data_IF_100731454481
#
_entry.id   IF_100731454481
#
_cell.length_a   1.000
_cell.length_b   1.000
_cell.length_c   1.000
_cell.angle_alpha   90.00
_cell.angle_beta   90.00
_cell.angle_gamma   90.00
#
_symmetry.space_group_name_H-M   'P 1'
#
loop_
_entity.id
_entity.type
_entity.pdbx_description
1 polymer ?
#
# COMPACT_ATOMS: atom_id res chain seq x y z
N UNK A 1 -24.95 8.02 -13.13
CA UNK A 1 -26.28 8.01 -13.32
C UNK A 1 -26.62 6.74 -12.33
N UNK A 2 -27.49 6.47 -11.34
CA UNK A 2 -27.58 5.35 -10.42
C UNK A 2 -28.56 4.66 -11.13
N UNK A 3 -28.43 3.34 -10.59
CA UNK A 3 -29.32 2.29 -10.68
C UNK A 3 -30.07 1.73 -9.98
N UNK A 4 -29.58 2.30 -8.46
CA UNK A 4 -30.37 2.03 -7.40
C UNK A 4 -31.77 3.07 -7.51
N UNK A 5 -32.77 2.55 -7.65
CA UNK A 5 -33.81 3.47 -7.59
C UNK A 5 -34.12 3.60 -6.01
N UNK A 6 -34.86 4.74 -5.76
CA UNK A 6 -35.12 5.25 -4.69
C UNK A 6 -36.11 3.83 -3.84
N UNK A 7 -37.12 3.81 -4.42
CA UNK A 7 -37.94 2.98 -3.86
C UNK A 7 -37.48 1.23 -3.41
N UNK A 8 -35.93 0.85 -4.68
CA UNK A 8 -35.61 -0.18 -3.82
C UNK A 8 -34.83 0.02 -2.91
N UNK A 9 -33.94 1.13 -2.42
CA UNK A 9 -33.61 1.78 -0.71
C UNK A 9 -34.10 2.05 -0.29
N UNK A 10 -35.60 2.27 -0.55
CA UNK A 10 -36.41 2.48 1.02
C UNK A 10 -36.97 0.83 1.51
N UNK A 11 -36.54 -0.04 0.34
CA UNK A 11 -36.85 -1.13 1.23
C UNK A 11 -35.94 -1.85 2.04
N UNK A 12 -34.90 -1.25 2.22
CA UNK A 12 -34.49 -1.25 3.43
C UNK A 12 -33.90 -0.24 4.45
N UNK A 13 -34.90 0.94 4.65
CA UNK A 13 -34.89 1.84 5.50
C UNK A 13 -34.90 1.02 6.87
N UNK A 14 -35.87 -0.28 7.09
CA UNK A 14 -36.47 -0.57 8.24
C UNK A 14 -35.53 -1.79 8.39
N UNK A 15 -34.59 -2.66 7.90
CA UNK A 15 -33.73 -3.37 7.88
C UNK A 15 -32.76 -3.08 8.88
N UNK A 16 -32.07 -3.85 9.31
CA UNK A 16 -30.97 -3.78 10.18
C UNK A 16 -30.05 -4.55 9.93
N UNK A 17 -28.81 -4.68 8.94
CA UNK A 17 -27.06 -5.57 8.46
C UNK A 17 -27.08 -6.21 9.73
N UNK A 18 -26.48 -7.09 9.29
CA UNK A 18 -26.35 -8.72 10.33
C UNK A 18 -24.47 -7.71 10.49
N UNK A 19 -24.82 -7.02 11.34
CA UNK A 19 -23.23 -6.35 11.80
C UNK A 19 -22.27 -7.20 13.23
N UNK A 20 -23.27 -8.23 13.27
CA UNK A 20 -21.90 -9.41 14.10
C UNK A 20 -21.84 -8.98 15.60
N UNK A 21 -21.33 -9.58 16.21
CA UNK A 21 -20.39 -9.42 17.75
C UNK A 21 -21.50 -8.24 18.48
N UNK A 22 -22.35 -8.37 18.53
CA UNK A 22 -23.53 -7.43 19.71
C UNK A 22 -23.13 -5.62 18.63
N UNK A 23 -23.16 -5.68 17.55
CA UNK A 23 -22.96 -4.72 16.78
C UNK A 23 -21.48 -3.95 16.87
N UNK A 24 -20.32 -4.30 16.96
CA UNK A 24 -19.38 -4.36 16.85
C UNK A 24 -18.82 -3.41 15.48
N UNK A 25 -19.73 -4.45 14.49
CA UNK A 25 -18.98 -3.80 13.25
C UNK A 25 -19.66 -2.46 12.86
N UNK A 26 -21.03 -2.25 13.09
CA UNK A 26 -22.12 -1.16 13.26
C UNK A 26 -20.69 0.05 13.79
N UNK A 27 -19.82 -0.19 14.69
CA UNK A 27 -19.33 0.94 15.40
C UNK A 27 -17.73 1.21 14.81
N UNK A 28 -17.22 -0.03 13.80
CA UNK A 28 -15.77 0.05 13.42
C UNK A 28 -16.25 0.35 11.41
N UNK A 29 -17.86 0.59 11.32
CA UNK A 29 -18.17 1.16 10.16
C UNK A 29 -18.35 2.77 10.25
N UNK A 30 -19.25 3.36 11.20
CA UNK A 30 -19.47 4.51 11.81
C UNK A 30 -17.72 4.93 11.71
N UNK A 31 -16.77 4.88 12.63
CA UNK A 31 -15.91 5.48 12.87
C UNK A 31 -14.84 5.26 11.89
N UNK A 32 -14.88 4.45 10.68
CA UNK A 32 -13.44 4.27 9.59
C UNK A 32 -14.20 4.53 8.49
N UNK A 33 -15.44 3.65 7.80
CA UNK A 33 -15.70 4.13 6.63
C UNK A 33 -17.14 4.66 6.35
N UNK A 34 -18.17 5.01 7.14
CA UNK A 34 -19.18 6.04 7.17
C UNK A 34 -17.91 7.29 6.71
N UNK A 35 -18.79 7.88 5.79
CA UNK A 35 -18.10 9.74 4.92
C UNK A 35 -18.97 10.88 5.78
N UNK A 36 -18.47 12.20 6.44
CA UNK A 36 -19.39 12.78 6.26
C UNK A 36 -19.81 13.49 4.55
N UNK A 37 -20.83 13.48 4.87
CA UNK A 37 -22.31 14.15 3.75
C UNK A 37 -21.57 15.91 3.84
N UNK A 38 -22.47 16.37 2.95
CA UNK A 38 -21.88 18.13 2.39
C UNK A 38 -22.91 18.76 4.14
N UNK A 39 -23.60 17.82 4.72
CA UNK A 39 -24.23 18.90 5.83
C UNK A 39 -23.80 18.66 7.19
N UNK A 40 -22.55 17.95 7.06
CA UNK A 40 -21.69 17.33 8.21
C UNK A 40 -22.23 16.31 8.89
N UNK A 41 -23.29 15.23 8.45
CA UNK A 41 -23.90 14.14 8.38
C UNK A 41 -23.01 13.16 8.22
N UNK A 42 -22.81 12.14 9.06
CA UNK A 42 -21.94 11.01 8.48
C UNK A 42 -23.24 9.84 7.90
N UNK A 43 -22.03 9.22 6.47
CA UNK A 43 -23.49 8.64 5.86
C UNK A 43 -23.71 7.32 6.61
N UNK A 44 -24.93 6.75 6.52
CA UNK A 44 -25.53 5.40 6.65
C UNK A 44 -24.55 3.94 6.08
N UNK A 45 -25.14 2.83 6.45
CA UNK A 45 -24.60 1.79 5.63
C UNK A 45 -25.11 1.58 4.00
N UNK A 46 -26.19 1.94 3.95
CA UNK A 46 -27.23 1.50 2.36
C UNK A 46 -26.61 3.27 1.51
N UNK A 47 -26.37 4.32 2.22
CA UNK A 47 -25.82 5.30 1.48
C UNK A 47 -24.41 5.08 1.14
N UNK A 48 -23.60 4.45 2.02
CA UNK A 48 -22.21 4.25 1.55
C UNK A 48 -22.39 2.93 0.54
N UNK A 49 -22.92 2.02 0.07
CA UNK A 49 -23.33 0.99 -0.45
C UNK A 49 -23.51 1.41 -2.10
N UNK A 50 -24.43 2.44 -1.77
CA UNK A 50 -25.64 3.38 -2.93
C UNK A 50 -23.67 4.27 -3.80
N UNK A 51 -23.19 4.80 -2.97
CA UNK A 51 -22.39 5.62 -3.25
C UNK A 51 -21.48 4.99 -3.97
N UNK A 52 -20.58 3.71 -3.52
CA UNK A 52 -19.64 2.85 -4.06
C UNK A 52 -20.29 1.94 -5.52
N UNK A 53 -21.20 1.79 -5.24
CA UNK A 53 -22.51 1.33 -6.71
C UNK A 53 -21.96 1.88 -7.77
N UNK A 54 -22.61 3.29 -7.35
CA UNK A 54 -22.59 4.29 -8.35
C UNK A 54 -21.28 5.13 -9.18
N UNK A 55 -19.98 5.28 -7.72
CA UNK A 55 -19.10 4.90 -7.69
C UNK A 55 -18.18 3.82 -8.97
N UNK A 56 -18.42 2.89 -8.99
CA UNK A 56 -18.04 1.55 -9.67
C UNK A 56 -18.92 1.93 -11.16
N UNK A 57 -20.14 2.17 -11.76
CA UNK A 57 -20.30 2.75 -12.31
C UNK A 57 -20.06 3.65 -13.62
N UNK A 58 -19.66 5.08 -12.40
CA UNK A 58 -18.34 6.11 -12.95
C UNK A 58 -17.44 5.70 -13.64
N UNK A 59 -16.50 5.03 -13.42
CA UNK A 59 -15.44 4.43 -13.41
C UNK A 59 -15.86 3.45 -14.46
N UNK A 60 -16.83 3.32 -15.31
CA UNK A 60 -17.23 2.48 -16.54
C UNK A 60 -17.69 0.69 -16.01
N UNK A 61 -17.74 0.56 -14.93
CA UNK A 61 -18.05 -0.74 -14.73
C UNK A 61 -19.90 -1.37 -15.11
N UNK A 62 -20.02 -2.27 -16.06
CA UNK A 62 -21.11 -1.75 -16.90
C UNK A 62 -22.47 -3.12 -15.95
N UNK A 63 -22.65 -2.54 -15.04
CA UNK A 63 -23.14 -3.38 -13.85
C UNK A 63 -25.10 -3.28 -14.73
N UNK A 64 -25.80 -4.01 -15.02
CA UNK A 64 -27.45 -4.06 -15.26
C UNK A 64 -27.58 -3.42 -13.67
N UNK A 65 -29.21 -2.82 -14.05
CA UNK A 65 -30.01 -2.56 -12.70
C UNK A 65 -30.24 -3.67 -12.05
N UNK A 66 -30.65 -4.73 -12.00
CA UNK A 66 -30.41 -6.05 -11.61
C UNK A 66 -29.12 -6.43 -10.88
N UNK A 67 -28.23 -6.73 -11.28
CA UNK A 67 -27.03 -6.99 -10.73
C UNK A 67 -26.92 -5.96 -9.74
N UNK A 68 -26.86 -4.61 -9.45
CA UNK A 68 -26.46 -3.64 -9.29
C UNK A 68 -27.48 -3.68 -7.84
N UNK A 69 -28.67 -4.31 -7.37
CA UNK A 69 -29.53 -4.42 -7.12
C UNK A 69 -28.94 -5.36 -6.29
N UNK A 70 -28.57 -6.90 -6.83
CA UNK A 70 -28.01 -8.32 -5.99
C UNK A 70 -27.08 -7.58 -5.48
N UNK A 71 -26.14 -6.51 -5.78
CA UNK A 71 -24.36 -6.29 -5.20
C UNK A 71 -24.48 -5.88 -3.67
N UNK A 72 -25.72 -4.72 -3.78
CA UNK A 72 -26.46 -3.69 -3.17
C UNK A 72 -26.73 -5.12 -1.63
N UNK A 73 -27.44 -5.93 -2.13
CA UNK A 73 -28.42 -6.85 -1.23
C UNK A 73 -26.84 -7.86 -0.37
N UNK A 74 -26.23 -7.97 -1.20
CA UNK A 74 -25.00 -8.63 -0.92
C UNK A 74 -23.92 -8.31 -0.18
N UNK A 75 -23.78 -6.56 -0.04
CA UNK A 75 -23.19 -6.13 0.48
C UNK A 75 -24.06 -5.43 1.79
N UNK A 76 -25.20 -5.64 1.62
CA UNK A 76 -25.98 -4.84 3.09
C UNK A 76 -26.33 -6.04 4.20
N UNK A 77 -26.13 -7.51 3.48
CA UNK A 77 -26.04 -8.30 4.46
C UNK A 77 -24.72 -9.04 5.12
N UNK A 78 -23.55 -8.16 4.48
CA UNK A 78 -22.25 -8.41 4.87
C UNK A 78 -21.80 -9.64 4.47
N UNK A 79 -22.40 -9.69 2.92
CA UNK A 79 -22.06 -11.30 2.41
C UNK A 79 -20.80 -10.96 1.34
N UNK A 80 -20.16 -9.65 1.28
CA UNK A 80 -18.88 -9.38 0.73
C UNK A 80 -18.59 -8.13 1.06
N UNK A 81 -17.39 -7.69 0.83
CA UNK A 81 -17.32 -6.23 0.46
C UNK A 81 -16.11 -6.05 -0.54
N UNK A 82 -16.24 -4.70 -1.10
CA UNK A 82 -14.49 -4.14 -1.86
C UNK A 82 -13.73 -4.38 -0.65
N UNK A 83 -12.23 -3.95 -1.30
CA UNK A 83 -11.36 -3.54 -0.58
C UNK A 83 -11.62 -2.15 0.96
N UNK A 84 -11.18 -2.01 1.56
CA UNK A 84 -11.74 -0.81 3.22
C UNK A 84 -11.47 0.31 2.51
N UNK A 85 -10.48 0.29 1.14
CA UNK A 85 -10.01 1.57 0.53
C UNK A 85 -11.18 1.71 -0.55
N UNK A 86 -11.24 1.12 -1.46
CA UNK A 86 -12.36 1.38 -2.48
C UNK A 86 -13.85 1.44 -1.48
N UNK A 87 -14.17 0.74 -0.52
CA UNK A 87 -15.47 1.12 0.05
C UNK A 87 -15.39 2.89 0.74
N UNK A 88 -13.92 3.24 0.70
CA UNK A 88 -13.92 4.82 1.24
C UNK A 88 -13.56 5.59 0.19
N UNK A 89 -13.55 4.96 -0.87
CA UNK A 89 -13.41 5.92 -1.93
C UNK A 89 -13.88 5.90 -3.55
N UNK A 90 -14.65 4.84 -3.60
CA UNK A 90 -15.53 4.90 -5.20
C UNK A 90 -16.75 5.92 -4.82
N UNK A 91 -17.24 6.53 -5.60
CA UNK A 91 -17.83 7.44 -5.76
C UNK A 91 -17.95 8.68 -5.07
N UNK A 92 -16.44 9.22 -4.59
CA UNK A 92 -15.92 10.49 -4.22
C UNK A 92 -14.82 11.07 -5.57
N UNK A 93 -15.00 12.21 -5.31
CA UNK A 93 -14.56 13.11 -6.13
C UNK A 93 -12.83 12.69 -6.27
N UNK A 94 -12.12 12.15 -4.86
CA UNK A 94 -10.89 11.82 -5.26
C UNK A 94 -10.14 10.66 -6.12
N UNK A 95 -11.38 9.96 -6.65
CA UNK A 95 -10.86 8.96 -7.44
C UNK A 95 -10.51 9.56 -8.73
N UNK A 96 -11.78 10.57 -9.22
CA UNK A 96 -11.16 11.73 -9.95
C UNK A 96 -9.59 12.71 -10.06
N UNK A 97 -9.23 12.82 -8.84
CA UNK A 97 -8.07 13.37 -8.08
C UNK A 97 -6.95 12.37 -8.68
N UNK A 98 -6.75 11.02 -8.12
CA UNK A 98 -5.62 10.03 -8.03
C UNK A 98 -5.93 8.87 -8.85
N UNK A 99 -7.21 8.48 -10.14
CA UNK A 99 -7.04 7.48 -10.64
C UNK A 99 -7.34 5.87 -9.74
N UNK A 100 -6.57 5.70 -10.54
CA UNK A 100 -6.55 3.97 -9.47
C UNK A 100 -6.00 4.19 -8.86
N UNK A 101 -4.93 5.15 -8.18
CA UNK A 101 -3.97 5.01 -7.03
C UNK A 101 -4.92 4.84 -5.81
N UNK A 102 -6.11 5.78 -6.24
CA UNK A 102 -6.87 6.12 -4.87
C UNK A 102 -7.99 4.81 -4.07
N UNK A 103 -8.21 3.79 -5.54
CA UNK A 103 -8.69 2.73 -4.96
C UNK A 103 -7.61 1.06 -4.99
N UNK A 104 -6.17 1.38 -5.24
CA UNK A 104 -5.35 0.49 -4.40
C UNK A 104 -5.25 0.63 -3.61
N UNK A 105 -4.93 -0.12 -2.76
CA UNK A 105 -3.87 -0.09 -1.21
C UNK A 105 -2.57 -0.25 -1.21
N UNK A 106 -2.19 -1.06 -1.93
CA UNK A 106 -0.66 -1.57 -1.72
C UNK A 106 -0.18 -1.85 -3.17
N UNK A 107 1.40 -2.41 -2.86
CA UNK A 107 2.13 -2.33 -4.03
C UNK A 107 3.55 -2.64 -3.75
N UNK A 108 3.97 -2.67 -4.70
CA UNK A 108 5.67 -3.52 -5.13
C UNK A 108 6.28 -2.72 -5.69
N UNK A 109 7.62 -2.34 -5.64
CA UNK A 109 8.98 -1.66 -6.33
C UNK A 109 10.00 -2.28 -5.84
N UNK A 110 11.02 -3.10 -6.97
CA UNK A 110 12.64 -2.75 -7.26
C UNK A 110 13.22 -1.36 -6.96
N UNK A 111 13.94 -1.41 -5.75
CA UNK A 111 14.66 0.05 -6.01
C UNK A 111 16.20 -0.36 -7.03
N UNK A 112 16.06 0.08 -8.05
CA UNK A 112 17.08 0.80 -9.01
C UNK A 112 17.16 1.82 -9.86
N UNK A 113 16.27 2.79 -9.30
CA UNK A 113 16.77 4.26 -9.92
C UNK A 113 16.34 4.99 -8.26
N UNK A 114 16.41 6.66 -8.57
CA UNK A 114 16.00 7.53 -7.78
C UNK A 114 14.53 7.34 -7.65
N UNK A 115 13.64 7.53 -8.95
CA UNK A 115 12.53 7.81 -9.23
C UNK A 115 11.79 6.53 -8.25
N UNK A 116 12.22 5.16 -7.82
CA UNK A 116 11.16 4.12 -7.47
C UNK A 116 11.67 4.59 -5.45
N UNK A 117 12.59 5.58 -4.92
CA UNK A 117 12.27 5.92 -3.81
C UNK A 117 11.02 6.84 -3.87
N UNK A 118 10.81 7.67 -4.84
CA UNK A 118 10.03 8.54 -4.60
C UNK A 118 8.42 7.76 -5.13
N UNK A 119 8.57 6.57 -5.95
CA UNK A 119 7.17 6.16 -5.93
C UNK A 119 7.07 5.50 -4.77
N UNK A 120 8.30 4.83 -3.93
CA UNK A 120 7.69 4.72 -2.60
C UNK A 120 7.36 5.56 -1.65
N UNK A 121 7.47 6.60 -2.04
CA UNK A 121 6.99 7.78 -0.72
C UNK A 121 5.87 8.09 -1.35
N UNK A 122 5.28 8.20 -2.46
CA UNK A 122 4.53 9.03 -3.15
C UNK A 122 2.99 7.84 -2.68
N UNK A 123 3.39 6.48 -2.55
CA UNK A 123 2.28 5.59 -2.50
C UNK A 123 1.86 5.31 -1.13
N UNK A 124 3.15 5.72 -0.14
CA UNK A 124 2.50 5.61 1.85
C UNK A 124 2.31 6.85 1.64
N UNK A 125 2.68 7.91 1.08
CA UNK A 125 1.76 9.33 1.33
C UNK A 125 0.06 9.44 0.76
N UNK A 126 -0.17 8.57 -0.18
CA UNK A 126 -1.54 7.86 -0.53
C UNK A 126 -2.18 6.90 0.46
N UNK A 127 -1.64 7.02 1.84
CA UNK A 127 -2.23 6.07 2.62
C UNK A 127 -2.10 4.58 2.43
N UNK A 128 -1.22 4.20 1.58
CA UNK A 128 -1.21 2.99 1.10
C UNK A 128 0.39 2.13 1.73
N UNK A 129 0.35 0.87 1.35
CA UNK A 129 1.76 -0.17 1.74
C UNK A 129 2.37 -0.59 0.96
N UNK A 130 4.15 -0.52 0.81
CA UNK A 130 4.51 -0.74 -0.36
C UNK A 130 5.47 -1.41 0.10
N UNK A 131 5.78 -2.86 -0.58
CA UNK A 131 6.84 -3.76 -0.01
C UNK A 131 7.99 -3.33 -1.77
N UNK A 132 9.02 -3.07 -1.08
CA UNK A 132 10.12 -2.99 -2.14
C UNK A 132 11.52 -4.31 -1.60
N UNK A 133 12.02 -4.26 -2.79
CA UNK A 133 13.59 -4.95 -2.79
C UNK A 133 14.52 -4.22 -2.53
N UNK A 134 15.45 -4.51 -1.76
CA UNK A 134 17.07 -4.34 -1.63
C UNK A 134 17.66 -5.49 -2.00
N UNK A 135 17.16 -6.59 -2.97
CA UNK A 135 18.58 -7.53 -3.67
C UNK A 135 19.83 -6.78 -4.25
N UNK A 136 20.59 -8.00 -3.84
CA UNK A 136 22.31 -6.99 -4.58
C UNK A 136 22.18 -6.80 -5.53
N UNK A 137 21.31 -7.75 -6.44
CA UNK A 137 21.17 -7.54 -8.00
C UNK A 137 20.52 -6.07 -8.47
N UNK A 138 19.05 -5.64 -7.76
CA UNK A 138 18.50 -4.70 -8.10
C UNK A 138 19.23 -3.35 -8.09
N UNK A 139 19.83 -3.49 -6.76
CA UNK A 139 20.55 -2.03 -6.29
C UNK A 139 21.65 -1.59 -6.85
N UNK A 140 22.53 -2.36 -7.42
CA UNK A 140 23.98 -2.63 -8.00
C UNK A 140 23.52 -1.57 -9.32
N UNK A 141 22.75 -0.84 -9.70
CA UNK A 141 22.54 -0.21 -10.88
C UNK A 141 23.08 1.27 -10.43
N UNK A 142 22.02 1.40 -9.13
CA UNK A 142 22.62 2.66 -8.72
C UNK A 142 24.05 3.04 -8.56
N UNK A 143 24.00 4.31 -9.21
CA UNK A 143 25.44 5.25 -9.39
C UNK A 143 26.43 5.26 -7.89
N UNK A 144 27.63 5.30 -7.52
CA UNK A 144 28.31 5.64 -6.85
C UNK A 144 28.18 7.04 -6.50
N UNK A 145 27.71 7.05 -4.69
CA UNK A 145 27.55 8.93 -4.29
C UNK A 145 28.92 9.62 -4.33
N UNK A 146 28.19 10.76 -4.76
CA UNK A 146 29.45 11.40 -5.35
C UNK A 146 29.57 12.38 -3.71
N UNK A 147 30.77 13.29 -3.99
CA UNK A 147 31.41 13.88 -3.08
C UNK A 147 30.73 15.36 -2.63
N UNK A 148 31.11 15.86 -1.59
CA UNK A 148 31.07 17.82 -1.96
C UNK A 148 29.65 17.85 -2.20
N UNK A 149 28.44 17.29 -1.85
CA UNK A 149 27.18 17.32 -1.48
C UNK A 149 26.82 18.28 -0.57
N UNK A 150 26.60 19.44 -0.16
CA UNK A 150 25.43 19.63 0.89
C UNK A 150 24.17 20.11 0.89
N UNK A 151 23.45 19.77 1.94
CA UNK A 151 22.09 19.82 1.23
C UNK A 151 21.53 20.69 2.62
N UNK A 152 21.22 22.09 2.54
CA UNK A 152 21.03 22.77 4.08
C UNK A 152 19.13 23.04 3.99
N UNK A 153 18.67 23.33 5.03
CA UNK A 153 17.16 23.46 5.50
C UNK A 153 17.53 24.89 5.85
N UNK A 154 17.36 26.05 5.01
CA UNK A 154 16.70 27.24 5.09
C UNK A 154 15.40 27.78 5.24
N UNK A 155 15.00 28.53 6.68
CA UNK A 155 13.74 28.93 6.89
C UNK A 155 13.39 30.22 6.03
N UNK A 156 13.81 30.24 4.94
CA UNK A 156 14.12 31.79 3.94
C UNK A 156 13.16 31.72 2.50
N UNK A 157 12.71 32.92 1.80
CA UNK A 157 12.13 32.70 0.48
C UNK A 157 13.24 32.93 -0.51
N UNK A 158 14.63 32.88 0.41
CA UNK A 158 16.00 33.07 -0.86
C UNK A 158 16.49 31.35 -1.13
N UNK A 159 16.00 30.42 -0.59
CA UNK A 159 16.51 29.09 -0.60
C UNK A 159 16.22 28.62 -2.13
N UNK A 160 17.07 27.51 -2.42
CA UNK A 160 17.38 27.46 -4.06
C UNK A 160 16.07 26.71 -4.55
N UNK A 161 15.49 25.64 -3.28
CA UNK A 161 14.17 24.88 -3.62
C UNK A 161 13.50 26.04 -2.62
N UNK A 162 12.22 26.12 -2.34
CA UNK A 162 10.68 26.39 -1.91
C UNK A 162 9.95 25.10 -2.25
N UNK A 163 9.87 24.24 -1.06
CA UNK A 163 9.01 23.21 -1.05
C UNK A 163 7.20 23.58 -0.74
N UNK A 164 6.78 23.30 -2.12
CA UNK A 164 5.34 23.57 -1.70
C UNK A 164 4.39 22.73 -1.20
N UNK A 165 3.55 23.16 -0.42
CA UNK A 165 2.81 22.53 0.29
C UNK A 165 1.71 21.47 -0.33
N UNK A 166 1.97 20.21 -0.91
CA UNK A 166 1.79 19.28 -0.73
C UNK A 166 2.48 17.46 -1.08
N UNK A 167 2.04 16.54 -1.01
CA UNK A 167 2.87 15.51 -1.25
C UNK A 167 3.87 15.45 -2.44
N UNK A 168 3.72 15.93 -3.60
CA UNK A 168 4.84 15.91 -4.39
C UNK A 168 5.40 16.89 -4.40
N UNK A 169 5.43 17.92 -3.54
CA UNK A 169 6.44 18.87 -3.17
C UNK A 169 7.16 18.01 -2.49
N UNK A 170 7.04 17.25 -1.49
CA UNK A 170 7.61 16.67 -0.77
C UNK A 170 8.27 15.12 -1.18
N UNK A 171 7.63 14.40 -2.34
CA UNK A 171 8.71 13.26 -3.01
C UNK A 171 9.27 14.17 -3.84
N UNK A 172 9.27 15.06 -4.44
CA UNK A 172 10.43 16.26 -5.36
C UNK A 172 11.70 16.36 -4.68
N UNK A 173 11.13 16.96 -3.25
CA UNK A 173 12.71 16.75 -2.57
C UNK A 173 13.96 16.15 -2.25
N UNK A 174 13.03 14.93 -1.87
CA UNK A 174 13.45 13.70 -1.72
C UNK A 174 14.59 13.43 -2.73
N UNK A 175 13.30 13.61 -3.98
CA UNK A 175 13.89 13.22 -5.35
C UNK A 175 15.24 13.96 -6.05
N UNK A 176 15.37 15.55 -5.11
CA UNK A 176 16.17 16.16 -5.81
C UNK A 176 17.50 15.78 -4.88
N UNK A 177 17.12 15.72 -3.75
CA UNK A 177 18.66 15.23 -2.56
C UNK A 177 19.11 13.91 -3.16
N UNK A 178 18.12 13.07 -3.33
CA UNK A 178 18.81 11.78 -4.28
C UNK A 178 19.87 12.11 -5.23
N UNK A 179 19.25 13.15 -6.15
CA UNK A 179 19.61 13.19 -7.66
C UNK A 179 21.46 14.18 -7.73
N UNK A 180 21.07 14.82 -6.29
CA UNK A 180 22.33 15.82 -5.89
C UNK A 180 23.36 14.45 -5.55
N UNK A 181 23.04 13.56 -5.02
CA UNK A 181 24.48 12.53 -4.21
C UNK A 181 24.53 12.08 -5.42
N UNK A 182 23.32 11.21 -6.32
CA UNK A 182 23.85 10.21 -7.95
C UNK A 182 23.98 10.68 -8.95
N UNK A 183 24.03 12.12 -8.93
CA UNK A 183 23.74 12.16 -10.49
C UNK A 183 24.60 13.81 -10.79
N UNK A 184 24.24 14.59 -9.84
CA UNK A 184 24.51 16.34 -10.01
C UNK A 184 25.96 16.29 -9.72
N UNK A 185 25.88 15.95 -8.08
CA UNK A 185 27.24 16.47 -7.43
C UNK A 185 27.02 18.25 -6.95
N UNK A 186 25.81 18.66 -7.09
CA UNK A 186 25.63 19.92 -6.98
C UNK A 186 25.02 20.11 -5.40
N UNK A 187 25.46 20.82 -4.60
CA UNK A 187 24.87 21.64 -3.55
C UNK A 187 23.51 22.35 -4.01
N UNK A 188 22.70 22.20 -2.33
CA UNK A 188 21.68 22.93 -2.55
C UNK A 188 20.96 24.02 -1.15
N UNK A 189 20.03 24.49 -0.89
CA UNK A 189 19.25 24.79 0.53
C UNK A 189 18.26 25.13 -0.19
N UNK A 190 17.23 24.64 1.16
CA UNK A 190 15.98 24.34 0.66
C UNK A 190 14.84 24.79 2.07
N UNK A 191 13.27 25.31 1.67
CA UNK A 191 12.91 25.88 2.97
C UNK A 191 11.51 25.31 2.57
N UNK A 192 11.03 25.26 3.77
CA UNK A 192 10.01 24.45 3.88
C UNK A 192 9.03 25.65 4.69
N UNK A 193 9.00 26.83 4.17
CA UNK A 193 7.98 28.24 4.68
C UNK A 193 6.67 27.63 4.42
N UNK A 194 6.58 27.10 3.40
CA UNK A 194 5.06 27.39 2.24
C UNK A 194 4.24 26.04 3.02
N UNK A 195 4.86 24.72 3.93
CA UNK A 195 4.81 23.72 4.41
C UNK A 195 3.76 23.98 5.77
N UNK A 196 2.41 23.39 5.40
CA UNK A 196 1.74 23.63 6.71
C UNK A 196 2.30 23.10 8.32
N UNK A 197 1.85 23.92 9.03
CA UNK A 197 2.14 23.74 10.52
C UNK A 197 1.18 22.22 10.67
N UNK A 198 1.67 21.52 11.89
CA UNK A 198 1.32 20.53 12.64
C UNK A 198 -0.06 21.00 12.99
N UNK A 199 -1.28 19.93 13.09
CA UNK A 199 -2.28 19.85 13.58
C UNK A 199 -3.23 20.35 12.38
N UNK A 200 -2.39 21.05 11.44
CA UNK A 200 -3.50 21.69 10.11
C UNK A 200 -4.47 20.46 9.61
N UNK A 201 -5.83 20.42 9.09
CA UNK A 201 -6.38 19.69 8.87
C UNK A 201 -5.70 19.17 7.37
N UNK A 202 -6.16 17.84 6.95
CA UNK A 202 -6.25 17.56 6.05
C UNK A 202 -7.35 17.30 4.79
N UNK A 203 -7.29 17.46 3.62
CA UNK A 203 -8.23 17.94 3.19
C UNK A 203 -9.14 16.34 2.24
N UNK A 204 -8.23 15.76 2.01
CA UNK A 204 -8.27 14.30 1.51
C UNK A 204 -8.45 13.19 2.26
N UNK A 205 -7.26 12.68 2.51
CA UNK A 205 -7.33 11.89 3.59
C UNK A 205 -7.81 11.89 5.01
N UNK A 206 -8.11 12.37 5.77
CA UNK A 206 -9.20 13.02 6.83
C UNK A 206 -7.32 13.34 7.85
N UNK A 207 -7.65 13.27 8.77
CA UNK A 207 -6.90 13.94 10.16
C UNK A 207 -5.89 15.07 9.89
N UNK A 208 -4.76 14.79 10.64
CA UNK A 208 -3.74 16.34 10.83
C UNK A 208 -2.57 16.22 9.98
N UNK A 209 -1.87 17.32 9.80
CA UNK A 209 -0.72 17.28 9.41
C UNK A 209 0.34 17.41 10.10
N UNK A 210 1.26 16.76 9.69
CA UNK A 210 2.58 16.27 10.48
C UNK A 210 3.59 17.53 11.08
N UNK A 211 3.08 18.69 10.42
CA UNK A 211 4.14 19.71 10.31
C UNK A 211 5.49 19.29 9.23
N UNK A 212 6.21 20.23 9.04
CA UNK A 212 7.63 20.37 7.86
C UNK A 212 8.65 19.37 8.75
N UNK A 213 8.53 19.66 10.33
CA UNK A 213 9.79 19.09 11.06
C UNK A 213 10.13 16.98 10.82
N UNK A 214 9.33 16.35 10.49
CA UNK A 214 9.53 15.14 10.01
C UNK A 214 9.86 15.11 8.74
N UNK A 215 10.06 16.22 7.66
CA UNK A 215 10.66 16.34 6.20
C UNK A 215 11.81 16.52 6.70
N UNK A 216 12.47 17.54 7.42
CA UNK A 216 13.56 18.40 7.44
C UNK A 216 14.60 17.17 8.46
N UNK A 217 13.89 16.63 9.53
CA UNK A 217 14.48 15.54 10.34
C UNK A 217 15.24 14.02 9.33
N UNK A 218 14.01 13.92 8.16
CA UNK A 218 13.97 12.75 7.32
C UNK A 218 15.10 13.15 6.29
N UNK A 219 15.24 14.47 5.96
CA UNK A 219 16.00 14.88 4.71
C UNK A 219 17.15 14.41 5.39
N UNK A 220 17.84 14.97 6.40
CA UNK A 220 19.23 14.92 7.24
C UNK A 220 19.12 13.98 7.14
N UNK A 221 18.78 12.86 7.92
CA UNK A 221 19.08 11.43 8.58
C UNK A 221 20.06 10.35 6.85
N UNK A 222 18.69 10.76 5.68
CA UNK A 222 19.33 10.78 4.39
C UNK A 222 20.55 10.95 3.63
N UNK A 223 21.00 12.36 3.98
CA UNK A 223 22.11 12.56 3.89
C UNK A 223 23.02 12.31 4.68
N UNK A 224 22.74 11.66 6.09
CA UNK A 224 23.90 11.22 6.58
C UNK A 224 24.01 9.46 6.32
N UNK A 225 22.97 9.07 5.52
CA UNK A 225 23.23 7.65 5.17
C UNK A 225 24.17 7.96 3.97
N UNK A 226 23.82 8.82 2.73
CA UNK A 226 24.98 9.21 2.06
C UNK A 226 25.99 9.67 1.98
N UNK A 227 26.00 11.08 2.98
CA UNK A 227 27.55 10.91 3.57
C UNK A 227 28.38 10.22 3.69
N UNK A 228 27.83 9.20 4.55
CA UNK A 228 28.59 7.60 4.87
C UNK A 228 29.23 6.91 3.79
N UNK A 229 28.56 7.28 2.61
CA UNK A 229 28.31 6.32 1.52
C UNK A 229 29.73 6.72 0.41
N UNK A 230 29.93 7.99 0.69
CA UNK A 230 30.78 8.89 -0.48
C UNK A 230 32.11 7.91 -0.96
N UNK A 231 31.91 8.13 -2.01
CA UNK A 231 32.57 7.72 -3.55
C UNK A 231 32.41 5.56 -3.96
N UNK A 232 31.36 4.94 -2.54
CA UNK A 232 30.99 4.19 -2.80
C UNK A 232 29.92 3.97 -3.36
N UNK A 233 29.33 2.85 -3.90
CA UNK A 233 27.94 2.43 -4.11
C UNK A 233 27.23 2.48 -2.56
N UNK A 234 25.75 2.64 -2.72
CA UNK A 234 24.85 1.90 -1.56
C UNK A 234 25.03 0.24 -1.37
N UNK A 235 25.04 0.20 0.21
CA UNK A 235 24.84 -1.47 -0.12
C UNK A 235 23.13 -1.09 0.22
N UNK A 236 22.69 -3.04 0.50
CA UNK A 236 21.24 -3.26 0.95
C UNK A 236 20.82 -2.87 2.34
N UNK A 237 21.50 -2.50 2.96
CA UNK A 237 21.03 -1.72 4.54
C UNK A 237 21.30 -0.35 4.49
N UNK A 238 21.90 -0.08 3.29
CA UNK A 238 21.57 1.31 3.21
C UNK A 238 20.32 1.93 2.45
N UNK A 239 20.37 1.53 1.41
CA UNK A 239 19.51 1.36 0.35
C UNK A 239 17.62 1.18 2.01
N UNK A 240 17.44 0.03 2.69
CA UNK A 240 16.55 -0.39 3.30
C UNK A 240 16.38 1.06 4.42
N UNK A 241 17.69 1.68 5.39
CA UNK A 241 17.62 3.12 6.06
C UNK A 241 16.63 3.83 5.14
N UNK A 242 17.41 4.63 3.66
CA UNK A 242 16.91 5.26 3.13
C UNK A 242 15.24 4.94 2.92
N UNK A 243 14.68 3.62 2.34
CA UNK A 243 13.22 3.56 2.53
C UNK A 243 12.54 3.82 3.73
N UNK A 244 12.77 2.91 4.98
CA UNK A 244 12.93 3.02 6.20
C UNK A 244 12.73 4.68 6.83
N UNK A 245 13.08 5.22 6.48
CA UNK A 245 13.02 7.25 6.53
C UNK A 245 12.31 7.49 5.80
N UNK A 246 11.88 7.09 4.62
CA UNK A 246 10.81 7.79 3.87
C UNK A 246 9.09 7.11 4.53
N UNK A 247 9.15 5.73 5.31
CA UNK A 247 8.74 5.81 6.18
C UNK A 247 8.36 6.81 7.37
N UNK A 248 9.28 6.31 8.01
CA UNK A 248 9.44 7.84 9.09
C UNK A 248 8.42 8.74 8.83
N UNK A 249 8.98 9.60 7.56
CA UNK A 249 8.67 10.98 7.18
C UNK A 249 7.00 10.94 7.22
N UNK A 250 6.46 9.90 6.47
CA UNK A 250 5.12 9.76 5.97
C UNK A 250 4.25 9.65 7.34
N UNK A 251 4.44 8.81 8.80
CA UNK A 251 4.02 8.56 9.93
C UNK A 251 3.94 9.47 10.35
N UNK A 252 4.55 10.56 11.05
CA UNK A 252 4.50 11.62 11.55
C UNK A 252 3.44 12.25 11.40
N UNK A 253 2.50 12.16 12.61
CA UNK A 253 1.41 12.82 12.80
C UNK A 253 0.61 11.81 12.74
N UNK A 254 0.08 10.43 13.03
CA UNK A 254 -0.47 9.12 12.74
C UNK A 254 0.32 8.32 13.75
N UNK A 255 -0.52 7.49 14.42
CA UNK A 255 -0.54 6.66 15.68
C UNK A 255 0.13 5.37 15.22
N UNK A 256 -0.41 5.27 13.57
CA UNK A 256 0.06 4.12 12.63
C UNK A 256 1.78 3.97 12.13
N UNK A 257 2.66 2.99 12.30
CA UNK A 257 3.48 2.49 11.72
C UNK A 257 3.43 2.27 9.89
N UNK A 258 4.37 2.95 9.11
CA UNK A 258 4.25 2.77 7.95
C UNK A 258 3.96 1.63 7.51
N UNK A 259 3.15 1.17 6.27
CA UNK A 259 3.55 -0.35 5.96
C UNK A 259 4.03 -0.46 4.89
N UNK A 260 4.78 -1.38 5.26
CA UNK A 260 6.00 -1.81 4.38
C UNK A 260 6.97 -3.09 4.61
N UNK A 261 6.57 -3.62 3.87
CA UNK A 261 8.22 -5.18 3.50
C UNK A 261 9.44 -4.99 2.78
N UNK A 262 10.45 -5.45 3.56
CA UNK A 262 11.39 -5.02 3.23
C UNK A 262 12.17 -6.14 2.66
N UNK A 263 12.11 -6.39 0.85
CA UNK A 263 12.65 -7.98 0.86
C UNK A 263 14.53 -8.07 0.38
N UNK A 264 14.93 -8.65 0.91
CA UNK A 264 16.48 -9.37 1.02
C UNK A 264 16.70 -10.18 0.49
N UNK A 265 17.82 -10.23 -0.09
CA UNK A 265 18.51 -11.86 -0.37
C UNK A 265 19.02 -12.57 0.99
N UNK A 266 19.04 -13.56 0.86
CA UNK A 266 18.87 -14.74 2.02
C UNK A 266 20.49 -15.19 2.42
N UNK A 267 21.52 -14.59 1.81
CA UNK A 267 22.83 -14.46 2.35
C UNK A 267 23.67 -13.11 2.51
N UNK A 268 22.76 -12.25 2.63
CA UNK A 268 23.30 -10.96 2.83
C UNK A 268 22.97 -10.47 4.44
N UNK A 269 24.15 -10.78 5.18
CA UNK A 269 24.55 -10.55 6.88
C UNK A 269 24.20 -9.27 6.89
N UNK A 270 24.50 -7.84 6.47
CA UNK A 270 23.48 -7.07 6.84
C UNK A 270 22.81 -6.53 6.53
N UNK A 271 21.66 -7.18 5.99
CA UNK A 271 20.19 -6.88 5.96
C UNK A 271 19.67 -7.58 6.60
N UNK A 272 20.06 -9.56 7.16
CA UNK A 272 19.36 -9.81 8.26
C UNK A 272 20.00 -9.51 10.10
N UNK A 273 20.99 -8.73 9.55
CA UNK A 273 21.14 -8.29 11.30
C UNK A 273 20.78 -6.83 11.26
N UNK A 274 19.61 -6.43 10.07
CA UNK A 274 19.34 -4.86 10.46
C UNK A 274 18.81 -4.54 11.87
N UNK A 275 17.77 -5.65 12.04
CA UNK A 275 17.06 -5.13 13.22
C UNK A 275 17.18 -6.06 14.21
N UNK A 276 18.86 -7.00 14.55
CA UNK A 276 19.13 -7.44 15.72
C UNK A 276 19.20 -6.33 16.90
N UNK A 277 17.85 -5.93 17.51
CA UNK A 277 17.54 -4.83 17.95
C UNK A 277 18.23 -5.05 19.69
N UNK A 278 18.71 -6.57 20.08
CA UNK A 278 19.41 -6.84 21.03
C UNK A 278 20.65 -6.09 21.36
N UNK A 279 22.01 -5.89 19.72
CA UNK A 279 23.14 -5.13 19.86
C UNK A 279 22.92 -3.40 20.49
N UNK A 280 22.31 -3.01 20.60
CA UNK A 280 21.80 -1.54 21.39
C UNK A 280 22.01 -0.73 19.88
N UNK A 281 23.04 -0.73 19.66
CA UNK A 281 22.86 0.62 18.04
C UNK A 281 22.68 0.31 16.46
N UNK A 282 20.80 0.14 16.84
CA UNK A 282 20.28 -0.25 15.83
C UNK A 282 19.17 1.27 15.48
N UNK A 283 19.41 1.85 14.54
CA UNK A 283 18.54 3.46 14.29
C UNK A 283 17.50 2.94 14.13
N UNK A 284 16.44 3.78 15.16
CA UNK A 284 14.94 3.64 15.06
C UNK A 284 13.85 3.29 14.02
N UNK A 285 14.32 4.18 13.32
CA UNK A 285 13.47 3.87 12.02
C UNK A 285 13.44 2.54 11.19
N UNK A 286 14.61 1.67 11.33
CA UNK A 286 14.44 0.48 10.56
C UNK A 286 13.11 -0.41 11.22
N UNK A 287 12.30 0.05 12.14
CA UNK A 287 10.89 -0.46 12.71
C UNK A 287 9.88 -0.38 11.46
N UNK A 288 10.17 0.82 10.87
CA UNK A 288 9.33 1.11 9.42
C UNK A 288 8.67 0.25 8.36
N UNK A 289 9.57 -1.18 8.36
CA UNK A 289 9.40 -2.16 7.55
C UNK A 289 9.12 -3.53 8.25
N UNK A 290 8.59 -4.44 8.24
CA UNK A 290 8.71 -5.95 8.24
C UNK A 290 10.05 -6.45 7.26
N UNK A 291 10.71 -7.01 8.12
CA UNK A 291 11.88 -7.72 6.87
C UNK A 291 11.33 -9.24 6.59
N UNK A 292 11.44 -9.12 4.96
CA UNK A 292 11.78 -11.06 4.47
C UNK A 292 12.87 -11.21 3.53
N UNK A 293 13.02 -12.01 3.57
CA UNK A 293 14.15 -12.73 1.99
C UNK A 293 13.60 -13.65 1.44
N UNK A 294 14.22 -13.76 0.18
CA UNK A 294 13.74 -14.64 -0.83
C UNK A 294 14.48 -15.85 -0.86
N UNK A 295 12.97 -16.73 -0.33
CA UNK A 295 13.69 -18.09 0.45
C UNK A 295 13.19 -19.13 -0.83
N UNK A 296 13.81 -19.01 -1.84
CA UNK A 296 13.56 -20.46 -2.94
C UNK A 296 14.15 -21.31 -2.86
N UNK A 297 15.06 -21.68 -2.48
CA UNK A 297 15.88 -22.86 -1.30
C UNK A 297 16.24 -22.82 0.07
N UNK A 298 16.07 -23.78 0.61
CA UNK A 298 16.73 -23.55 1.97
C UNK A 298 17.69 -23.48 2.12
N UNK A 299 18.82 -24.10 1.32
CA UNK A 299 19.89 -24.51 1.41
C UNK A 299 20.81 -22.79 1.41
N UNK A 300 20.02 -22.22 0.50
CA UNK A 300 20.37 -20.67 0.37
C UNK A 300 20.41 -19.81 1.83
N UNK A 301 19.37 -20.74 2.69
CA UNK A 301 18.94 -19.47 3.85
C UNK A 301 20.54 -19.35 4.72
N UNK A 302 20.96 -18.33 5.49
CA UNK A 302 21.74 -18.27 5.85
C UNK A 302 21.62 -18.69 7.46
N UNK A 303 22.52 -19.31 8.21
CA UNK A 303 22.18 -19.45 9.81
C UNK A 303 22.03 -18.37 10.50
N UNK A 304 22.36 -17.25 10.21
CA UNK A 304 21.94 -16.15 10.74
C UNK A 304 20.89 -15.62 10.86
N UNK A 305 20.01 -15.67 10.17
CA UNK A 305 18.18 -15.48 10.14
C UNK A 305 18.09 -16.17 10.75
N UNK A 306 18.45 -17.07 11.56
CA UNK A 306 17.47 -17.87 12.44
C UNK A 306 17.88 -17.68 13.97
N UNK A 307 18.74 -17.02 14.30
CA UNK A 307 19.23 -15.37 15.67
C UNK A 307 17.86 -14.73 15.20
N UNK A 308 17.24 -14.06 14.49
CA UNK A 308 16.04 -13.35 14.60
C UNK A 308 15.29 -13.95 15.05
N UNK A 309 14.73 -15.33 15.73
CA UNK A 309 13.73 -16.45 16.22
C UNK A 309 14.19 -16.75 17.52
N UNK A 310 15.22 -16.20 17.94
CA UNK A 310 15.61 -17.11 19.61
C UNK A 310 15.33 -15.88 20.29
N UNK A 311 14.81 -14.88 19.84
CA UNK A 311 14.42 -13.45 20.64
C UNK A 311 15.17 -12.35 20.72
N UNK A 312 16.66 -12.57 20.12
CA UNK A 312 17.80 -11.70 20.41
C UNK A 312 17.00 -9.83 18.92
N UNK A 313 16.80 -10.41 17.73
CA UNK A 313 16.56 -9.63 16.99
C UNK A 313 14.88 -9.78 16.53
N UNK A 314 14.67 -8.99 14.87
CA UNK A 314 13.12 -9.34 14.82
C UNK A 314 13.11 -10.62 13.82
N UNK A 315 11.71 -11.75 14.41
CA UNK A 315 11.71 -12.47 12.95
C UNK A 315 11.70 -11.98 11.81
N UNK A 316 12.14 -12.36 10.76
CA UNK A 316 12.14 -12.06 9.12
C UNK A 316 10.99 -13.25 8.49
N UNK A 317 10.42 -12.54 8.00
CA UNK A 317 9.47 -13.46 6.97
C UNK A 317 9.85 -14.43 6.00
N UNK A 318 10.00 -15.15 5.34
CA UNK A 318 10.18 -16.24 4.13
C UNK A 318 9.14 -16.52 2.80
N UNK A 319 9.57 -15.76 1.93
CA UNK A 319 9.00 -15.55 0.54
C UNK A 319 9.54 -16.47 -0.07
N UNK A 320 9.06 -17.02 -0.98
CA UNK A 320 9.23 -18.48 -2.05
C UNK A 320 8.62 -17.63 -3.58
N UNK A 321 9.46 -16.95 -4.11
CA UNK A 321 9.44 -16.05 -5.37
C UNK A 321 9.60 -16.98 -6.28
N UNK A 322 10.48 -18.07 -6.51
CA UNK A 322 10.50 -19.38 -7.86
C UNK A 322 8.74 -20.06 -7.37
N UNK A 323 8.03 -20.14 -6.11
CA UNK A 323 6.87 -21.10 -5.97
C UNK A 323 6.12 -19.99 -6.61
N UNK A 324 6.13 -18.91 -6.26
CA UNK A 324 4.92 -18.20 -6.59
C UNK A 324 5.09 -17.80 -8.16
N UNK A 325 6.30 -17.56 -8.67
CA UNK A 325 6.26 -17.90 -10.08
C UNK A 325 6.01 -19.11 -11.40
N UNK A 326 5.85 -20.06 -10.24
CA UNK A 326 5.95 -21.33 -11.08
C UNK A 326 4.29 -21.83 -10.71
N UNK A 327 3.67 -21.54 -10.43
CA UNK A 327 2.07 -22.19 -9.47
C UNK A 327 1.25 -21.22 -9.45
N UNK A 328 -0.19 -21.35 -9.79
CA UNK A 328 -1.26 -20.56 -9.00
C UNK A 328 -1.71 -21.41 -7.99
N UNK A 329 -2.71 -22.37 -7.84
CA UNK A 329 -3.12 -22.85 -6.67
C UNK A 329 -2.04 -24.26 -6.83
N UNK A 330 -1.77 -24.56 -5.51
CA UNK A 330 -0.39 -25.62 -5.57
C UNK A 330 -0.95 -26.53 -6.16
N UNK A 331 0.02 -27.26 -7.08
CA UNK A 331 -0.26 -28.32 -7.83
C UNK A 331 -0.40 -27.97 -9.08
N UNK A 332 -1.22 -26.89 -9.57
CA UNK A 332 -1.40 -26.37 -10.57
C UNK A 332 -0.37 -25.03 -11.18
N UNK A 333 0.30 -25.73 -12.27
CA UNK A 333 1.22 -24.78 -12.52
C UNK A 333 0.54 -23.78 -14.00
N UNK A 334 0.91 -22.25 -13.26
CA UNK A 334 0.85 -21.24 -13.87
C UNK A 334 1.82 -20.15 -13.99
N UNK A 335 2.22 -20.17 -15.10
CA UNK A 335 3.69 -19.69 -14.34
C UNK A 335 3.26 -17.83 -14.90
N UNK A 336 4.19 -16.93 -14.15
CA UNK A 336 3.62 -15.87 -14.07
C UNK A 336 5.28 -15.38 -13.86
N UNK A 337 6.21 -15.11 -14.28
CA UNK A 337 8.19 -14.83 -14.63
C UNK A 337 7.82 -13.41 -14.01
N UNK A 338 6.88 -12.48 -14.13
CA UNK A 338 6.52 -10.91 -13.53
C UNK A 338 6.45 -10.49 -12.28
N UNK A 339 6.46 -11.53 -11.55
CA UNK A 339 6.46 -12.10 -10.08
C UNK A 339 7.75 -11.69 -9.32
N UNK A 340 8.11 -9.61 -8.92
CA UNK A 340 9.53 -9.63 -8.40
C UNK A 340 9.33 -10.14 -6.61
N UNK A 341 8.66 -9.66 -5.97
CA UNK A 341 8.18 -9.59 -4.88
C UNK A 341 6.91 -9.53 -4.20
N UNK A 342 6.36 -8.79 -3.02
CA UNK A 342 5.28 -8.91 -2.65
C UNK A 342 4.43 -7.68 -1.76
N UNK A 343 3.37 -7.67 -1.73
CA UNK A 343 2.82 -5.96 -0.93
C UNK A 343 3.23 -6.22 0.46
N UNK A 344 2.95 -5.18 1.21
CA UNK A 344 3.30 -5.69 2.67
C UNK A 344 2.94 -6.83 3.92
N UNK A 345 1.74 -7.30 3.73
CA UNK A 345 0.92 -8.16 3.99
C UNK A 345 1.10 -9.52 3.35
N UNK A 346 2.18 -9.72 2.36
CA UNK A 346 2.97 -10.99 1.83
C UNK A 346 1.67 -11.90 1.24
N UNK A 347 0.00 -11.38 1.05
CA UNK A 347 -1.00 -12.42 0.47
C UNK A 347 -0.97 -11.74 -1.17
N UNK A 348 -0.29 -10.98 -1.96
CA UNK A 348 -0.49 -10.63 -3.48
C UNK A 348 0.88 -10.87 -3.77
N UNK A 349 1.57 -11.75 -4.34
CA UNK A 349 3.02 -11.95 -5.09
C UNK A 349 2.45 -10.69 -6.49
N UNK A 350 3.68 -9.42 -6.47
CA UNK A 350 3.76 -8.58 -7.33
C UNK A 350 4.65 -8.45 -8.29
N UNK A 351 4.63 -7.74 -9.86
CA UNK A 351 5.65 -7.36 -10.28
C UNK A 351 6.08 -6.15 -9.76
N UNK A 352 7.20 -5.41 -10.65
CA UNK A 352 7.57 -4.15 -10.15
C UNK A 352 6.71 -3.42 -10.43
N UNK A 353 6.49 -1.95 -9.71
CA UNK A 353 5.04 -0.91 -10.08
C UNK A 353 4.25 -1.88 -9.60
N UNK A 354 3.88 -2.83 -9.38
CA UNK A 354 2.48 -3.44 -9.60
C UNK A 354 1.52 -3.12 -8.41
N UNK A 355 0.42 -3.05 -8.40
CA UNK A 355 -0.02 -3.10 -7.70
C UNK A 355 -1.20 -3.72 -6.88
N UNK A 356 -1.29 -4.11 -5.64
CA UNK A 356 -3.05 -5.17 -5.18
C UNK A 356 -4.58 -4.70 -5.43
N UNK A 357 -5.27 -5.55 -5.89
CA UNK A 357 -6.55 -4.95 -6.25
C UNK A 357 -7.46 -6.22 -5.75
N UNK A 358 -7.64 -5.88 -3.82
CA UNK A 358 -8.80 -6.75 -3.56
C UNK A 358 -10.40 -6.68 -3.15
N UNK A 359 -11.01 -7.44 -3.18
CA UNK A 359 -12.41 -7.81 -2.80
C UNK A 359 -12.25 -8.90 -1.60
N UNK A 360 -13.46 -9.17 -0.33
CA UNK A 360 -13.20 -9.64 0.38
C UNK A 360 -14.94 -10.68 0.38
N UNK A 361 -15.30 -11.91 0.64
CA UNK A 361 -16.33 -12.56 0.30
C UNK A 361 -16.35 -13.30 1.79
N UNK A 362 -17.16 -12.85 2.48
CA UNK A 362 -17.39 -13.31 3.82
C UNK A 362 -17.57 -15.09 4.44
N UNK A 363 -17.04 -15.99 4.21
CA UNK A 363 -17.52 -17.21 3.72
C UNK A 363 -18.66 -17.81 4.58
N UNK A 364 -18.95 -17.43 6.22
CA UNK A 364 -19.73 -17.81 7.45
C UNK A 364 -21.33 -17.57 6.60
N UNK A 365 -21.00 -15.83 5.97
CA UNK A 365 -22.25 -15.51 5.58
C UNK A 365 -23.50 -15.88 4.70
N UNK A 366 -22.65 -16.67 3.71
CA UNK A 366 -22.98 -17.33 2.51
C UNK A 366 -23.27 -18.93 2.65
N UNK A 367 -25.18 -18.86 2.01
CA UNK A 367 -25.48 -20.13 2.18
C UNK A 367 -25.37 -20.88 1.18
N UNK A 368 -24.95 -21.06 -0.41
CA UNK A 368 -24.90 -21.67 -1.27
C UNK A 368 -23.58 -21.33 -1.93
N UNK A 369 -22.96 -22.41 -3.37
CA UNK A 369 -21.96 -22.40 -3.84
C UNK A 369 -22.57 -21.51 -5.08
N UNK A 370 -23.82 -21.23 -5.34
CA UNK A 370 -24.73 -20.39 -6.47
C UNK A 370 -24.85 -19.05 -5.73
N UNK A 371 -25.04 -18.56 -4.59
CA UNK A 371 -24.40 -17.24 -3.79
C UNK A 371 -23.20 -16.71 -3.83
N UNK A 372 -22.27 -17.57 -3.91
CA UNK A 372 -21.01 -17.56 -3.82
C UNK A 372 -20.28 -17.12 -4.86
N UNK A 373 -20.75 -17.86 -6.45
CA UNK A 373 -20.12 -17.70 -7.45
C UNK A 373 -20.68 -16.63 -7.76
N UNK A 374 -22.32 -16.37 -8.14
CA UNK A 374 -22.83 -14.87 -8.11
C UNK A 374 -21.98 -13.53 -7.20
N UNK A 375 -21.70 -13.90 -6.31
CA UNK A 375 -20.62 -12.57 -5.30
C UNK A 375 -19.89 -12.42 -5.58
N UNK A 376 -18.79 -13.50 -6.43
CA UNK A 376 -17.71 -13.33 -7.21
C UNK A 376 -17.69 -12.60 -8.43
N UNK A 377 -18.46 -13.27 -9.19
CA UNK A 377 -18.75 -12.72 -10.30
C UNK A 377 -19.04 -10.92 -10.29
N UNK A 378 -19.97 -10.67 -9.09
CA UNK A 378 -20.48 -9.10 -9.36
C UNK A 378 -18.87 -8.44 -8.74
N UNK A 379 -18.01 -8.92 -7.87
CA UNK A 379 -16.55 -8.19 -7.11
C UNK A 379 -15.88 -8.30 -8.71
N UNK A 380 -15.68 -9.42 -9.33
CA UNK A 380 -14.81 -9.32 -10.05
C UNK A 380 -14.98 -8.20 -11.07
N UNK A 381 -16.20 -7.92 -11.65
CA UNK A 381 -16.70 -6.87 -12.73
C UNK A 381 -16.05 -5.05 -12.37
N UNK A 382 -16.03 -5.01 -10.89
CA UNK A 382 -15.67 -3.66 -10.68
C UNK A 382 -14.01 -3.95 -10.51
N UNK A 383 -13.24 -4.80 -9.72
CA UNK A 383 -11.98 -4.75 -9.60
C UNK A 383 -11.05 -5.60 -11.23
N UNK A 384 -11.99 -5.61 -12.11
CA UNK A 384 -11.71 -5.93 -13.55
C UNK A 384 -11.43 -4.90 -14.20
N UNK A 385 -12.48 -3.94 -14.17
CA UNK A 385 -12.24 -2.18 -14.17
C UNK A 385 -11.37 -1.38 -13.87
N UNK A 386 -10.79 -1.42 -12.46
CA UNK A 386 -10.12 -1.01 -11.34
C UNK A 386 -8.60 -1.19 -12.31
N UNK A 387 -8.09 -2.52 -13.25
CA UNK A 387 -6.98 -2.75 -13.72
C UNK A 387 -6.75 -1.97 -15.08
N UNK A 388 -7.34 -1.27 -15.75
CA UNK A 388 -8.39 -0.59 -17.08
C UNK A 388 -8.35 0.88 -16.65
N UNK A 389 -8.20 1.30 -15.41
CA UNK A 389 -7.99 2.87 -15.18
C UNK A 389 -5.94 2.87 -14.99
N UNK A 390 -5.95 4.15 -15.72
CA UNK A 390 -4.67 5.16 -15.49
C UNK A 390 -3.87 5.38 -14.11
N UNK A 391 -2.80 4.46 -13.82
CA UNK A 391 -1.98 4.86 -12.88
C UNK A 391 -0.93 6.06 -12.93
N UNK A 392 -0.50 6.87 -11.59
CA UNK A 392 0.49 8.10 -11.88
C UNK A 392 1.69 7.77 -12.26
N UNK A 393 1.88 6.52 -12.06
CA UNK A 393 3.29 5.56 -12.72
C UNK A 393 3.58 5.16 -14.01
N UNK A 394 4.19 5.51 -15.11
CA UNK A 394 3.93 4.34 -16.45
C UNK A 394 4.08 2.79 -16.43
N UNK A 395 5.35 2.56 -15.19
CA UNK A 395 5.40 1.21 -14.65
C UNK A 395 4.45 1.13 -14.18
N UNK A 396 3.09 1.21 -13.75
CA UNK A 396 2.30 0.62 -12.98
C UNK A 396 1.22 0.36 -13.48
N UNK A 397 0.98 1.69 -14.49
CA UNK A 397 -0.28 1.05 -15.61
C UNK A 397 0.16 0.03 -16.54
N UNK A 398 1.44 0.00 -17.10
CA UNK A 398 1.93 -1.38 -18.03
C UNK A 398 1.44 -2.61 -17.65
N UNK A 399 2.17 -2.45 -16.10
CA UNK A 399 1.83 -4.03 -15.26
C UNK A 399 1.09 -4.70 -15.34
N UNK A 400 0.13 -3.39 -14.61
CA UNK A 400 -1.13 -3.50 -14.25
C UNK A 400 -2.28 -3.82 -15.38
N UNK A 401 -2.78 -3.08 -16.59
CA UNK A 401 -3.24 -3.46 -17.96
C UNK A 401 -2.19 -5.41 -17.91
N UNK A 402 -0.86 -4.88 -18.17
CA UNK A 402 -0.61 -6.39 -18.71
C UNK A 402 -1.28 -7.54 -18.19
N UNK A 403 -1.00 -7.86 -16.37
CA UNK A 403 -1.24 -8.85 -15.85
C UNK A 403 -2.58 -8.72 -15.39
N UNK A 404 -3.43 -7.75 -15.00
CA UNK A 404 -4.98 -7.17 -14.70
C UNK A 404 -5.71 -8.47 -13.28
N UNK A 405 -3.83 -7.98 -12.40
CA UNK A 405 -3.97 -9.13 -11.11
C UNK A 405 -5.09 -8.89 -10.31
N UNK A 406 -6.36 -9.67 -9.98
CA UNK A 406 -7.52 -9.61 -8.98
C UNK A 406 -6.76 -10.55 -7.88
N UNK A 407 -7.20 -10.19 -6.59
CA UNK A 407 -6.98 -10.91 -5.36
C UNK A 407 -8.74 -11.05 -4.97
N UNK A 408 -9.45 -11.79 -4.58
CA UNK A 408 -10.69 -12.14 -4.06
C UNK A 408 -10.46 -12.87 -2.90
N UNK A 409 -10.27 -12.43 -1.91
CA UNK A 409 -10.34 -12.85 -0.71
C UNK A 409 -11.47 -13.63 -0.36
N UNK A 410 -11.35 -15.06 0.73
CA UNK A 410 -12.14 -15.37 1.81
C UNK A 410 -12.11 -15.27 2.83
N UNK A 411 -12.80 -14.74 3.47
CA UNK A 411 -12.49 -14.86 5.30
C UNK A 411 -13.70 -15.59 5.93
N UNK A 412 -13.25 -15.84 7.06
CA UNK A 412 -14.48 -16.93 8.29
C UNK A 412 -14.24 -18.13 8.12
N UNK A 413 -13.06 -18.64 7.35
CA UNK A 413 -12.93 -19.83 6.92
C UNK A 413 -13.32 -21.06 8.38
N UNK A 414 -12.59 -20.37 9.76
CA UNK A 414 -12.51 -20.86 10.96
C UNK A 414 -13.94 -21.02 11.25
N UNK A 415 -15.12 -20.29 11.00
CA UNK A 415 -16.17 -20.20 11.79
C UNK A 415 -17.37 -21.06 10.53
N UNK A 416 -16.63 -21.16 9.33
CA UNK A 416 -17.49 -21.86 8.58
C UNK A 416 -17.13 -23.23 8.06
N UNK A 417 -18.24 -24.02 8.17
CA UNK A 417 -19.14 -25.38 8.08
C UNK A 417 -18.48 -25.84 6.93
N UNK A 418 -17.89 -27.12 7.10
CA UNK A 418 -17.08 -28.09 5.97
C UNK A 418 -17.37 -28.06 4.60
N UNK A 419 -19.45 -27.91 4.38
CA UNK A 419 -19.75 -27.60 3.28
C UNK A 419 -19.57 -26.25 3.03
N UNK A 420 -19.65 -25.91 3.42
CA UNK A 420 -19.12 -23.91 2.91
C UNK A 420 -17.69 -23.72 2.37
N UNK A 421 -16.37 -24.59 2.97
CA UNK A 421 -15.21 -24.73 3.03
C UNK A 421 -15.33 -25.92 1.49
N UNK A 422 -15.88 -27.07 1.35
CA UNK A 422 -15.49 -27.58 0.16
C UNK A 422 -16.27 -26.66 -0.91
N UNK A 423 -16.47 -25.47 -1.27
CA UNK A 423 -16.94 -24.41 -2.10
C UNK A 423 -15.74 -24.16 -2.62
N UNK A 424 -14.35 -24.00 -2.26
CA UNK A 424 -12.93 -23.65 -2.27
C UNK A 424 -12.27 -24.53 -3.25
N UNK A 425 -12.84 -25.70 -3.29
CA UNK A 425 -11.95 -26.31 -4.01
C UNK A 425 -12.48 -25.78 -5.72
#
# INVERSE_FOLDING_TARGET
MSLLTDEFLDSYAQKSPPWGFNGMGEIVYLRTYSRPKEDGIIETWPETIKRVIDGALEIGVPYTQKQAEQLFDHMFNLRCSFSGRALWQLGTPLVQQFNAASLNNCYFVNIETIEDFEFLFDHLMLGGGVGFSVERSKIHELPKVKAGVSISHEKTNDADIIVPDSRHGWSRLVHSVLKSYFYTGKSFSYSTLLIREYGAPLKTFGGTASGPGALIDGIEDICKVMDGRVGKKLRSIDVLDICNIIGRIVVSGSSRRSAQIALGDPDDVLFLRAKNWASGDIPAWRANSNNSIYADSYDEIMPELWKGYDGTGEPYGLVNRKLARKFGRLGQRKSDPTIEGYNPCAEIALGDGESCNLSTIFLPNIESLAQFREISELLYMTQKQITRLDYPYEKTTKIVTKNARLGQSVTGILQSSEKQISWLD
#
